data_IF_625922976735
#
_entry.id   IF_625922976735
#
_cell.length_a   1.000
_cell.length_b   1.000
_cell.length_c   1.000
_cell.angle_alpha   90.00
_cell.angle_beta   90.00
_cell.angle_gamma   90.00
#
_symmetry.space_group_name_H-M   'P 1'
#
loop_
_entity.id
_entity.type
_entity.pdbx_description
1 polymer ?
#
# COMPACT_ATOMS: atom_id res chain seq x y z
N UNK A 1 -9.03 2.46 -17.73
CA UNK A 1 -9.20 1.61 -16.76
C UNK A 1 -7.80 2.48 -15.60
N UNK A 2 -8.81 3.40 -14.52
CA UNK A 2 -7.82 3.80 -13.66
C UNK A 2 -7.12 3.16 -12.62
N UNK A 3 -5.55 3.37 -12.05
CA UNK A 3 -5.16 2.45 -11.21
C UNK A 3 -5.72 2.13 -9.74
N UNK A 4 -7.14 2.70 -9.79
CA UNK A 4 -7.97 2.39 -8.28
C UNK A 4 -8.71 1.04 -8.08
N UNK A 5 -8.95 0.49 -8.98
CA UNK A 5 -9.85 -0.70 -9.57
C UNK A 5 -9.61 -1.99 -8.96
N UNK A 6 -8.83 -2.21 -7.95
CA UNK A 6 -8.85 -3.05 -7.44
C UNK A 6 -9.45 -3.67 -6.16
N UNK A 7 -10.50 -2.85 -6.10
CA UNK A 7 -11.71 -3.34 -4.90
C UNK A 7 -11.06 -2.71 -3.52
N UNK A 8 -10.07 -1.63 -4.12
CA UNK A 8 -9.27 -0.89 -2.62
C UNK A 8 -9.90 -0.06 -1.56
N UNK A 9 -10.06 0.52 -0.33
CA UNK A 9 -10.65 1.46 0.45
C UNK A 9 -10.09 3.04 -0.55
N UNK A 10 -9.45 2.76 -1.24
CA UNK A 10 -8.85 3.93 -1.80
C UNK A 10 -9.84 4.75 -2.77
N UNK A 11 -11.33 4.35 -2.91
CA UNK A 11 -12.29 4.94 -4.52
C UNK A 11 -13.07 5.82 -2.96
N UNK A 12 -13.05 5.27 -1.84
CA UNK A 12 -13.53 6.55 -0.50
C UNK A 12 -12.94 7.63 -0.35
N UNK A 13 -11.77 8.19 -0.75
CA UNK A 13 -10.86 8.66 -0.20
C UNK A 13 -10.94 9.71 -1.60
N UNK A 14 -10.74 9.06 -2.85
CA UNK A 14 -11.02 10.02 -3.80
C UNK A 14 -12.38 10.32 -4.28
N UNK A 15 -13.09 9.96 -3.62
CA UNK A 15 -14.27 10.20 -3.79
C UNK A 15 -14.51 11.40 -2.81
N UNK A 16 -13.78 11.47 -1.63
CA UNK A 16 -13.86 12.35 -0.48
C UNK A 16 -13.32 13.62 -1.04
N UNK A 17 -12.47 13.80 -2.25
CA UNK A 17 -11.28 14.42 -2.93
C UNK A 17 -10.15 14.81 -1.82
N UNK A 18 -9.98 13.41 -1.30
CA UNK A 18 -8.53 13.56 -0.30
C UNK A 18 -7.61 12.79 -0.79
N UNK A 19 -6.16 13.34 -1.11
CA UNK A 19 -5.26 12.64 -1.58
C UNK A 19 -4.54 11.19 -1.03
N UNK A 20 -4.49 10.04 -1.07
CA UNK A 20 -4.50 8.97 -1.15
C UNK A 20 -3.49 8.33 -1.92
N UNK A 21 -2.71 7.24 -1.60
CA UNK A 21 -1.79 6.34 -1.66
C UNK A 21 -2.19 4.92 -1.27
N UNK A 22 -2.23 3.94 -2.69
CA UNK A 22 -2.15 2.65 -2.21
C UNK A 22 -0.89 1.94 -1.97
N UNK A 23 -0.53 1.47 -1.00
CA UNK A 23 0.95 1.50 -0.88
C UNK A 23 1.18 -0.35 -0.16
N UNK A 24 2.15 -0.66 -0.11
CA UNK A 24 1.97 -2.31 1.19
C UNK A 24 3.30 -3.15 0.21
N UNK A 25 3.61 -4.36 1.15
CA UNK A 25 4.81 -4.94 1.14
C UNK A 25 4.20 -5.89 -0.41
N UNK A 26 5.57 -6.66 -0.93
CA UNK A 26 5.40 -7.22 -1.81
C UNK A 26 4.91 -7.56 -3.32
N UNK A 27 4.42 -8.40 -4.24
CA UNK A 27 3.78 -8.24 -5.10
C UNK A 27 2.04 -8.78 -5.36
N UNK A 28 1.63 -7.76 -6.12
CA UNK A 28 -0.08 -7.87 -5.86
C UNK A 28 0.19 -9.60 -7.84
N UNK A 29 0.27 -9.00 -8.03
CA UNK A 29 0.42 -10.41 -9.04
C UNK A 29 0.53 -11.86 -7.83
N UNK A 30 1.07 -11.98 -6.51
CA UNK A 30 1.23 -13.18 -5.97
C UNK A 30 -0.15 -12.95 -5.09
N UNK A 31 -1.10 -12.17 -4.76
CA UNK A 31 -1.77 -12.03 -4.09
C UNK A 31 -2.95 -13.11 -4.45
N UNK A 32 -3.77 -13.54 -3.32
CA UNK A 32 -4.90 -14.51 -3.66
C UNK A 32 -4.43 -16.16 -4.49
N UNK A 33 -3.10 -16.56 -4.18
CA UNK A 33 -2.73 -17.13 -5.17
C UNK A 33 -2.86 -18.51 -3.91
N UNK A 34 -1.91 -19.64 -3.88
CA UNK A 34 -1.94 -20.34 -2.94
C UNK A 34 -0.72 -20.49 -2.57
N UNK A 35 0.26 -20.21 -3.19
CA UNK A 35 1.58 -19.85 -3.00
C UNK A 35 1.85 -18.50 -2.76
N UNK A 36 0.87 -17.83 -2.04
CA UNK A 36 1.12 -16.39 -1.30
C UNK A 36 2.26 -16.12 -0.31
N UNK A 37 2.67 -15.48 -0.94
CA UNK A 37 4.51 -15.37 0.22
C UNK A 37 4.81 -13.93 0.20
N UNK A 38 5.21 -13.45 0.88
CA UNK A 38 6.15 -12.25 1.66
C UNK A 38 7.30 -12.45 2.18
N UNK A 39 8.45 -11.62 1.32
CA UNK A 39 9.89 -11.87 2.00
C UNK A 39 10.13 -10.90 2.89
N UNK A 40 10.87 -11.42 4.53
CA UNK A 40 11.61 -10.32 5.42
C UNK A 40 11.72 -8.90 4.95
N UNK A 41 12.43 -8.83 3.74
CA UNK A 41 13.05 -7.30 2.60
C UNK A 41 12.12 -6.60 2.31
N UNK A 42 10.93 -7.37 1.39
CA UNK A 42 9.73 -6.59 1.47
C UNK A 42 8.57 -6.34 2.04
N UNK A 43 8.51 -6.78 3.40
CA UNK A 43 8.39 -5.98 5.03
C UNK A 43 9.06 -5.32 5.41
N UNK A 44 10.26 -5.26 5.41
CA UNK A 44 10.99 -4.03 6.19
C UNK A 44 10.99 -2.89 5.46
N UNK A 45 10.93 -3.18 3.75
CA UNK A 45 10.94 -1.97 2.94
C UNK A 45 9.62 -1.19 3.07
N UNK A 46 8.38 -2.36 3.10
CA UNK A 46 7.08 -1.00 3.53
C UNK A 46 7.01 -0.82 4.92
N UNK A 47 7.46 -0.76 5.90
CA UNK A 47 7.72 -0.60 7.43
C UNK A 47 8.59 0.84 7.37
N UNK A 48 9.63 0.76 6.12
CA UNK A 48 10.67 2.30 6.08
C UNK A 48 9.72 3.48 5.30
N UNK A 49 9.02 2.85 4.27
CA UNK A 49 8.17 3.60 3.69
C UNK A 49 7.11 4.39 4.29
N UNK A 50 6.38 3.53 5.49
CA UNK A 50 5.41 4.08 6.35
C UNK A 50 5.76 5.15 7.41
N UNK A 51 6.79 4.68 7.31
CA UNK A 51 7.34 5.45 8.87
C UNK A 51 8.22 6.93 8.82
N UNK A 52 8.59 6.86 7.54
CA UNK A 52 9.44 7.53 6.90
C UNK A 52 8.52 9.59 6.63
N UNK A 53 7.00 9.22 6.21
CA UNK A 53 6.65 10.87 6.43
C UNK A 53 6.32 10.81 7.70
N UNK A 54 5.99 9.36 8.56
CA UNK A 54 5.15 9.60 9.82
C UNK A 54 5.64 10.59 10.39
N UNK A 55 7.85 10.25 10.83
CA UNK A 55 8.58 11.21 11.34
C UNK A 55 8.63 12.28 11.36
N UNK A 56 8.66 12.56 10.17
CA UNK A 56 8.51 14.27 9.49
C UNK A 56 7.12 15.26 9.71
N UNK A 57 5.99 14.13 9.57
CA UNK A 57 4.49 14.80 10.41
C UNK A 57 4.87 14.75 11.54
N UNK A 58 5.61 14.24 12.71
CA UNK A 58 5.40 13.85 14.09
C UNK A 58 6.44 15.15 14.48
N UNK A 59 7.49 15.78 13.81
CA UNK A 59 8.73 16.91 14.41
C UNK A 59 8.02 18.51 14.08
#
# INVERSE_FOLDING_TARGET
>A
MDAASFGTGAGLFQAAAIPSVICGPGDTARAYRPEEYLTREELHAACKMVLAPGRKLAA
#
